data_IF_177581407074
#
_entry.id   IF_177581407074
#
_cell.length_a   1.000
_cell.length_b   1.000
_cell.length_c   1.000
_cell.angle_alpha   90.00
_cell.angle_beta   90.00
_cell.angle_gamma   90.00
#
_symmetry.space_group_name_H-M   'P 1'
#
loop_
_entity.id
_entity.type
_entity.pdbx_description
1 polymer ?
#
# COMPACT_ATOMS: atom_id res chain seq x y z
N UNK A 1 7.61 3.13 5.79
CA UNK A 1 7.70 4.51 6.10
C UNK A 1 7.04 5.93 6.74
N UNK A 2 7.23 6.59 7.85
CA UNK A 2 6.35 7.55 8.15
C UNK A 2 6.44 8.78 7.67
N UNK A 3 5.29 8.96 7.25
CA UNK A 3 4.90 10.58 6.94
C UNK A 3 5.46 11.51 7.38
N UNK A 4 6.03 12.95 7.41
CA UNK A 4 5.88 14.10 7.88
C UNK A 4 4.55 14.49 9.01
N UNK A 5 5.17 14.35 10.06
CA UNK A 5 4.09 14.76 11.21
C UNK A 5 3.95 16.77 11.30
N UNK A 6 2.84 17.04 11.30
CA UNK A 6 2.20 18.52 11.25
C UNK A 6 1.62 18.95 10.68
N UNK A 7 0.65 19.91 10.69
CA UNK A 7 -0.37 21.08 9.98
C UNK A 7 0.03 21.35 8.48
N UNK A 8 1.06 22.45 9.19
CA UNK A 8 1.50 23.23 8.46
C UNK A 8 2.90 22.62 7.42
N UNK A 9 2.73 22.20 6.63
CA UNK A 9 3.89 20.99 5.92
C UNK A 9 4.42 21.93 5.12
N UNK A 10 5.61 21.88 4.44
CA UNK A 10 6.29 22.71 3.20
C UNK A 10 5.69 21.67 2.41
N UNK A 11 5.19 22.33 0.92
CA UNK A 11 5.05 21.65 -0.35
C UNK A 11 5.25 20.20 -0.44
N UNK A 12 7.04 20.10 -0.46
CA UNK A 12 7.53 18.92 -0.44
C UNK A 12 7.25 17.55 0.27
N UNK A 13 7.03 18.36 1.71
CA UNK A 13 6.55 17.12 2.21
C UNK A 13 5.00 17.17 2.71
N UNK A 14 4.35 17.86 1.85
CA UNK A 14 3.12 17.23 1.55
C UNK A 14 2.29 16.52 0.54
N UNK A 15 3.78 16.63 -0.96
CA UNK A 15 3.53 15.92 -1.51
C UNK A 15 3.84 14.70 -1.67
N UNK A 16 5.29 14.18 -0.68
CA UNK A 16 5.64 13.36 -0.36
C UNK A 16 4.24 12.33 0.81
N UNK A 17 3.52 12.98 1.48
CA UNK A 17 2.68 13.08 2.72
C UNK A 17 1.46 12.21 1.53
N UNK A 18 1.23 12.61 0.44
CA UNK A 18 -0.13 12.43 -0.66
C UNK A 18 0.56 10.99 -1.40
N UNK A 19 1.29 11.15 -1.26
CA UNK A 19 2.10 10.09 -2.43
C UNK A 19 2.27 8.83 -1.98
N UNK A 20 2.91 8.71 -0.40
CA UNK A 20 3.15 8.19 0.27
C UNK A 20 1.50 6.79 1.07
N UNK A 21 0.49 8.26 1.06
CA UNK A 21 -0.87 7.73 1.15
C UNK A 21 -1.46 6.71 0.25
N UNK A 22 -1.50 7.61 -1.34
CA UNK A 22 -1.63 6.85 -2.33
C UNK A 22 -0.82 5.71 -2.52
N UNK A 23 0.13 5.68 -2.53
CA UNK A 23 0.49 4.04 -2.43
C UNK A 23 0.39 2.96 -1.67
N UNK A 24 0.51 3.48 -0.48
CA UNK A 24 -0.59 2.82 0.45
C UNK A 24 -1.88 2.01 0.32
N UNK A 25 -2.46 3.44 -0.09
CA UNK A 25 -4.32 2.56 -0.36
C UNK A 25 -4.24 1.77 -1.96
N UNK A 26 -3.22 2.03 -3.26
CA UNK A 26 -3.09 0.76 -4.06
C UNK A 26 -2.74 -0.19 -3.29
N UNK A 27 -1.51 -0.71 -2.57
CA UNK A 27 -1.29 -1.56 -1.76
C UNK A 27 -2.35 -2.47 -0.78
N UNK A 28 -3.08 -1.56 -0.07
CA UNK A 28 -4.03 -2.21 0.71
C UNK A 28 -5.50 -2.45 0.17
N UNK A 29 -5.88 -1.92 -1.05
CA UNK A 29 -7.09 -2.17 -1.77
C UNK A 29 -6.71 -3.62 -2.54
N UNK A 30 -5.30 -3.67 -2.93
CA UNK A 30 -5.25 -4.78 -3.94
C UNK A 30 -4.82 -5.82 -3.42
N UNK A 31 -4.57 -6.09 -1.78
CA UNK A 31 -4.26 -7.02 -0.78
C UNK A 31 -6.01 -7.29 0.14
N UNK A 32 -6.33 -6.15 0.41
CA UNK A 32 -8.30 -6.11 0.31
C UNK A 32 -8.74 -7.07 -0.35
N UNK A 33 -8.92 -7.27 -1.50
CA UNK A 33 -9.43 -7.87 -2.85
C UNK A 33 -9.16 -9.65 -2.73
N UNK A 34 -7.55 -9.60 -2.72
CA UNK A 34 -6.70 -11.02 -2.24
C UNK A 34 -7.28 -11.60 -1.54
N UNK A 35 -7.39 -10.86 -0.17
CA UNK A 35 -8.00 -12.06 0.79
C UNK A 35 -9.29 -11.82 1.15
N UNK A 36 -10.22 -11.29 0.45
CA UNK A 36 -11.72 -11.17 0.07
C UNK A 36 -11.85 -12.70 -0.55
N UNK A 37 -11.09 -12.57 -1.76
CA UNK A 37 -11.38 -14.02 -2.37
C UNK A 37 -10.91 -15.24 -2.23
N UNK A 38 -9.68 -15.07 -1.97
CA UNK A 38 -8.98 -15.99 -1.12
C UNK A 38 -8.21 -16.77 0.37
N UNK A 39 -9.59 -17.39 0.45
CA UNK A 39 -9.52 -17.81 1.85
C UNK A 39 -8.27 -18.13 2.67
N UNK A 40 -6.80 -18.94 2.04
CA UNK A 40 -5.72 -19.12 2.49
C UNK A 40 -5.00 -17.74 2.65
N UNK A 41 -5.61 -16.70 2.47
CA UNK A 41 -4.78 -15.56 3.34
C UNK A 41 -5.38 -14.81 4.30
N UNK A 42 -6.47 -15.34 4.94
CA UNK A 42 -7.18 -14.54 5.91
C UNK A 42 -6.53 -14.95 7.42
N UNK A 43 -5.88 -15.71 7.24
CA UNK A 43 -4.76 -16.75 7.96
C UNK A 43 -3.59 -16.59 8.32
N UNK A 44 -2.92 -16.14 8.97
CA UNK A 44 -0.92 -16.02 9.18
C UNK A 44 -0.37 -17.36 8.56
N UNK A 45 0.47 -17.38 7.52
CA UNK A 45 0.87 -18.58 6.74
C UNK A 45 2.05 -18.68 8.09
N UNK A 46 1.80 -19.73 8.68
CA UNK A 46 2.99 -19.89 9.26
C UNK A 46 3.64 -21.33 8.92
N UNK A 47 4.56 -20.51 7.68
CA UNK A 47 5.24 -21.88 6.75
C UNK A 47 6.47 -21.46 6.20
N UNK A 48 7.41 -21.88 5.89
CA UNK A 48 8.86 -21.17 5.48
C UNK A 48 8.48 -20.30 4.52
N UNK A 49 9.30 -19.31 4.42
CA UNK A 49 9.57 -18.00 3.49
C UNK A 49 9.03 -18.65 1.74
N UNK A 50 10.26 -19.16 0.97
CA UNK A 50 9.89 -20.19 -0.09
C UNK A 50 8.62 -20.29 -0.49
N UNK A 51 7.98 -20.94 -0.15
CA UNK A 51 6.42 -21.25 0.23
C UNK A 51 5.62 -20.12 0.53
N UNK A 52 5.77 -19.18 1.27
CA UNK A 52 4.98 -18.19 1.66
C UNK A 52 5.06 -17.00 -0.01
N UNK A 53 6.37 -17.69 -1.06
CA UNK A 53 6.62 -16.50 -2.02
C UNK A 53 5.51 -17.73 -2.96
N UNK A 54 5.86 -18.75 -2.66
CA UNK A 54 5.05 -19.94 -4.26
C UNK A 54 3.73 -19.65 -4.22
N UNK A 55 2.91 -19.31 -2.82
CA UNK A 55 1.61 -19.23 -2.02
C UNK A 55 1.28 -17.74 -3.06
N UNK A 56 1.84 -16.78 -2.78
CA UNK A 56 1.62 -15.42 -3.04
C UNK A 56 1.84 -15.66 -4.92
N UNK A 57 2.84 -16.00 -5.47
CA UNK A 57 3.13 -16.08 -6.90
C UNK A 57 1.42 -16.96 -7.46
N UNK A 58 0.94 -18.00 -6.57
CA UNK A 58 -0.09 -18.50 -7.24
C UNK A 58 -1.28 -18.16 -7.64
N UNK A 59 -1.56 -17.21 -5.97
CA UNK A 59 -2.74 -16.21 -6.25
C UNK A 59 -2.49 -15.49 -7.20
N UNK A 60 -1.82 -14.81 -7.61
CA UNK A 60 -1.47 -13.71 -8.27
C UNK A 60 -2.32 -14.39 -9.69
N UNK A 61 -1.22 -15.44 -10.29
CA UNK A 61 -1.78 -15.70 -11.28
C UNK A 61 -3.02 -16.42 -11.19
N UNK A 62 -3.52 -17.03 -9.74
CA UNK A 62 -4.91 -17.33 -10.31
C UNK A 62 -6.23 -16.30 -10.51
N UNK A 63 -5.88 -15.16 -9.94
CA UNK A 63 -6.22 -13.85 -9.72
C UNK A 63 -6.69 -13.32 -11.56
N UNK A 64 -5.31 -13.55 -11.92
CA UNK A 64 -5.09 -12.89 -13.34
C UNK A 64 -6.50 -13.94 -14.28
N UNK A 65 -5.92 -15.32 -14.18
CA UNK A 65 -6.70 -16.50 -15.09
C UNK A 65 -8.35 -16.78 -14.63
N UNK A 66 -8.51 -16.08 -13.61
CA UNK A 66 -9.98 -15.81 -13.43
C UNK A 66 -11.07 -14.42 -13.96
N UNK A 67 -9.64 -13.44 -14.19
CA UNK A 67 -9.87 -12.00 -14.25
C UNK A 67 -10.41 -12.32 -16.11
N UNK A 68 -9.12 -13.30 -16.64
CA UNK A 68 -9.01 -13.40 -18.39
C UNK A 68 -10.96 -14.48 -18.61
N UNK A 69 -10.94 -15.53 -17.53
CA UNK A 69 -12.22 -15.98 -17.49
C UNK A 69 -13.51 -15.50 -17.44
N UNK A 70 -13.87 -14.75 -16.90
CA UNK A 70 -15.07 -14.22 -15.69
C UNK A 70 -15.33 -13.31 -16.29
N UNK A 71 -14.19 -12.33 -17.29
CA UNK A 71 -14.27 -10.66 -17.35
C UNK A 71 -13.78 -9.95 -15.93
N UNK A 72 -13.94 -8.49 -16.18
CA UNK A 72 -13.96 -8.26 -15.18
C UNK A 72 -14.86 -8.10 -14.50
N UNK A 73 -15.03 -8.61 -13.51
CA UNK A 73 -16.25 -8.29 -12.42
C UNK A 73 -15.33 -7.73 -10.63
N UNK A 74 -15.30 -6.73 -11.14
CA UNK A 74 -15.12 -5.82 -9.86
C UNK A 74 -16.45 -5.56 -8.87
N UNK A 75 -17.01 -6.66 -8.40
CA UNK A 75 -17.83 -6.92 -6.80
C UNK A 75 -16.90 -6.40 -5.80
N UNK A 76 -17.05 -4.68 -6.07
CA UNK A 76 -16.69 -4.13 -4.83
C UNK A 76 -17.99 -3.79 -4.33
N UNK A 77 -19.05 -4.74 -3.53
CA UNK A 77 -19.44 -4.28 -2.38
C UNK A 77 -18.87 -3.63 -1.80
N UNK A 78 -19.19 -2.03 -2.04
CA UNK A 78 -18.98 -1.25 -1.16
C UNK A 78 -18.64 -1.28 0.18
N UNK A 79 -17.29 -1.60 0.63
CA UNK A 79 -16.21 -1.57 1.46
C UNK A 79 -16.30 -0.14 1.42
N UNK A 80 -17.42 0.51 2.39
CA UNK A 80 -16.99 2.21 2.99
C UNK A 80 -15.73 1.76 3.53
N UNK A 81 -14.82 1.56 3.42
CA UNK A 81 -13.05 1.21 4.15
C UNK A 81 -13.31 2.97 4.69
N UNK A 82 -14.41 3.31 5.68
CA UNK A 82 -13.73 4.18 6.75
C UNK A 82 -12.61 4.54 6.98
N UNK A 83 -11.96 5.57 6.30
CA UNK A 83 -10.96 5.90 6.59
C UNK A 83 -10.43 5.58 8.15
N UNK A 84 -10.00 4.24 8.75
CA UNK A 84 -9.51 4.44 10.01
C UNK A 84 -8.13 5.09 10.25
N UNK A 85 -8.40 6.00 10.56
CA UNK A 85 -7.08 6.91 10.50
C UNK A 85 -5.97 5.71 10.95
N UNK A 86 -4.92 5.71 10.47
CA UNK A 86 -4.27 4.81 10.82
C UNK A 86 -3.35 5.01 12.07
N UNK A 87 -3.51 3.79 12.94
CA UNK A 87 -3.51 4.14 14.06
C UNK A 87 -1.51 4.00 13.86
N UNK A 88 -1.19 5.62 14.58
CA UNK A 88 0.16 6.34 14.63
C UNK A 88 0.79 4.91 15.60
N UNK A 89 1.03 4.02 15.50
CA UNK A 89 1.73 2.88 16.58
C UNK A 89 3.10 4.13 16.93
N UNK A 90 3.29 4.62 18.23
CA UNK A 90 4.30 5.39 17.85
C UNK A 90 5.53 4.42 18.78
N UNK A 91 5.87 3.61 17.28
CA UNK A 91 6.84 3.60 17.22
C UNK A 91 8.46 3.77 18.07
N UNK A 92 9.26 4.10 18.27
CA UNK A 92 9.89 4.68 19.43
C UNK A 92 11.18 5.46 18.39
N UNK A 93 11.71 6.42 19.16
CA UNK A 93 13.13 7.57 18.27
C UNK A 93 13.88 6.74 17.30
N UNK A 94 13.20 7.41 16.22
CA UNK A 94 14.07 6.31 15.07
C UNK A 94 15.61 7.04 14.65
N UNK A 95 16.46 6.26 14.09
CA UNK A 95 18.15 6.48 14.01
C UNK A 95 17.76 7.44 12.83
N UNK A 96 18.59 8.43 12.58
CA UNK A 96 18.71 9.01 11.16
C UNK A 96 18.76 8.69 9.67
N UNK A 97 19.29 7.33 9.45
CA UNK A 97 18.77 6.84 8.40
C UNK A 97 17.60 6.49 7.62
N UNK A 98 16.62 6.23 8.49
CA UNK A 98 15.10 6.06 8.37
C UNK A 98 14.64 7.58 7.62
N UNK A 99 15.33 8.65 8.57
CA UNK A 99 15.00 9.98 7.83
C UNK A 99 15.42 10.56 6.46
N UNK A 100 16.65 10.34 6.59
CA UNK A 100 17.45 10.08 5.24
C UNK A 100 16.62 9.92 3.75
N UNK A 101 16.33 8.52 3.81
CA UNK A 101 15.74 7.70 2.78
C UNK A 101 14.23 8.48 3.15
N UNK A 102 13.59 8.83 3.77
CA UNK A 102 12.17 9.74 3.58
C UNK A 102 12.45 11.15 3.13
N UNK A 103 13.35 11.99 3.79
CA UNK A 103 14.21 12.97 2.70
C UNK A 103 14.13 12.84 1.39
N UNK A 104 15.13 11.54 0.52
CA UNK A 104 15.59 11.47 -0.91
C UNK A 104 14.13 11.03 -1.46
N UNK A 105 13.38 10.59 -0.68
CA UNK A 105 12.02 10.14 -1.49
C UNK A 105 10.89 11.73 -1.93
N UNK A 106 11.22 12.30 -0.82
CA UNK A 106 10.82 13.63 -0.04
C UNK A 106 10.78 14.49 -1.84
N UNK A 107 12.53 14.88 -2.21
CA UNK A 107 13.41 15.13 -3.06
C UNK A 107 13.20 14.63 -4.71
N UNK A 108 12.95 13.46 -4.67
CA UNK A 108 12.76 12.71 -5.96
C UNK A 108 11.19 12.78 -6.16
N UNK A 109 10.26 13.37 -5.18
CA UNK A 109 8.68 13.18 -5.87
C UNK A 109 8.47 14.68 -6.07
N UNK A 110 9.69 16.11 -5.86
CA UNK A 110 9.54 16.89 -6.24
C UNK A 110 9.81 17.46 -8.15
N UNK A 111 11.12 16.64 -7.71
CA UNK A 111 12.17 16.41 -9.25
C UNK A 111 11.08 15.34 -10.29
N UNK A 112 10.44 14.66 -9.52
CA UNK A 112 9.12 13.96 -10.75
C UNK A 112 7.59 14.35 -10.55
N UNK A 113 7.12 15.66 -10.86
CA UNK A 113 5.20 15.61 -10.45
C UNK A 113 5.16 14.54 -10.68
N UNK A 114 3.43 14.04 -10.62
CA UNK A 114 2.54 13.47 -11.27
C UNK A 114 2.33 14.28 -12.45
N UNK A 115 2.37 14.13 -13.48
CA UNK A 115 1.27 15.18 -14.67
C UNK A 115 -0.37 14.38 -13.87
N UNK A 116 -0.59 15.77 -13.86
CA UNK A 116 -2.25 15.27 -13.49
C UNK A 116 -3.01 14.68 -14.50
N UNK A 117 -3.03 13.49 -14.31
CA UNK A 117 -4.39 12.73 -15.24
C UNK A 117 -5.60 12.92 -14.08
N UNK A 118 -5.98 14.13 -13.99
CA UNK A 118 -7.38 14.62 -14.42
C UNK A 118 -8.25 13.25 -14.63
#
# INVERSE_FOLDING_TARGET
>A
MKPYSGGDLPLEQECHKKRLSRARKSVEFAFGILTSKWRILNKSVDKNESLVDDIIKCVCILHNTVIDIDGVQINLTEATWKQQGLVWYRAGRHGTGAKTVRNIFAVYFQSNPLSLIE
#
